data_IF_960852780629
#
_entry.id   IF_960852780629
#
_cell.length_a   1.000
_cell.length_b   1.000
_cell.length_c   1.000
_cell.angle_alpha   90.00
_cell.angle_beta   90.00
_cell.angle_gamma   90.00
#
_symmetry.space_group_name_H-M   'P 1'
#
loop_
_entity.id
_entity.type
_entity.pdbx_description
1 polymer ?
#
# COMPACT_ATOMS: atom_id res chain seq x y z
N UNK A 1 -13.64 0.89 -5.91
CA UNK A 1 -13.21 -0.28 -5.29
C UNK A 1 -13.14 0.10 -3.69
N UNK A 2 -13.97 -1.14 -3.20
CA UNK A 2 -14.20 -0.75 -1.90
C UNK A 2 -12.51 -1.06 -1.68
N UNK A 3 -11.96 -0.28 -0.22
CA UNK A 3 -10.67 -0.64 0.42
C UNK A 3 -10.51 -1.74 0.65
N UNK A 4 -9.61 -2.84 0.05
CA UNK A 4 -9.30 -4.34 0.88
C UNK A 4 -9.31 -4.24 2.57
N UNK A 5 -10.23 -5.01 2.68
CA UNK A 5 -10.44 -4.99 4.32
C UNK A 5 -11.19 -4.68 5.19
N UNK A 6 -11.94 -5.20 6.36
CA UNK A 6 -12.64 -4.51 6.61
C UNK A 6 -12.47 -3.94 7.95
N UNK A 7 -12.56 -2.53 7.63
CA UNK A 7 -12.34 -1.68 9.33
C UNK A 7 -12.61 -2.47 10.71
N UNK A 8 -11.60 -2.51 10.93
CA UNK A 8 -11.41 -2.90 12.36
C UNK A 8 -10.99 -4.50 12.54
N UNK A 9 -11.24 -5.12 11.89
CA UNK A 9 -10.88 -6.80 11.41
C UNK A 9 -9.66 -7.19 11.60
N UNK A 10 -8.85 -6.10 10.07
CA UNK A 10 -7.72 -6.52 9.29
C UNK A 10 -6.48 -6.03 10.04
N UNK A 11 -5.74 -6.13 10.71
CA UNK A 11 -4.16 -5.48 10.93
C UNK A 11 -3.15 -6.12 9.68
N UNK A 12 -2.80 -5.39 8.89
CA UNK A 12 -2.29 -5.08 7.79
C UNK A 12 -1.19 -4.10 7.25
N UNK A 13 -0.04 -3.82 7.60
CA UNK A 13 1.30 -2.82 7.80
C UNK A 13 1.92 -3.26 6.30
N UNK A 14 2.15 -2.06 5.80
CA UNK A 14 2.94 -2.07 4.51
C UNK A 14 4.19 -0.78 5.19
N UNK A 15 5.51 -0.89 5.03
CA UNK A 15 6.34 -0.33 5.16
C UNK A 15 6.96 -0.06 3.57
N UNK A 16 7.63 1.38 3.37
CA UNK A 16 8.32 1.54 2.69
C UNK A 16 9.90 2.49 3.11
N UNK A 17 11.00 1.67 3.56
CA UNK A 17 11.99 2.10 3.83
C UNK A 17 13.33 2.24 3.35
N UNK A 18 13.85 3.50 2.86
CA UNK A 18 14.57 4.01 1.87
C UNK A 18 15.99 2.86 2.64
N UNK A 19 16.68 2.32 1.87
CA UNK A 19 17.86 1.76 1.60
C UNK A 19 18.93 2.50 1.03
N UNK A 20 18.71 3.41 -0.01
CA UNK A 20 20.02 4.33 -0.40
C UNK A 20 18.74 4.99 -1.62
N UNK A 21 19.09 6.11 -2.30
CA UNK A 21 18.56 6.95 -3.09
C UNK A 21 17.48 6.29 -3.86
N UNK A 22 18.02 5.10 -4.56
CA UNK A 22 17.71 4.73 -5.27
C UNK A 22 16.59 2.94 -5.34
N UNK A 23 16.91 2.89 -4.02
CA UNK A 23 16.83 1.66 -3.22
C UNK A 23 15.79 1.35 -2.20
N UNK A 24 14.47 0.84 -2.34
CA UNK A 24 13.57 0.62 -0.40
C UNK A 24 13.39 -0.31 -0.71
N UNK A 25 13.35 -0.58 0.54
CA UNK A 25 13.03 -2.17 1.28
C UNK A 25 11.21 -1.70 1.91
N UNK A 26 10.57 -2.70 0.79
CA UNK A 26 9.21 -2.78 1.23
C UNK A 26 8.52 -4.06 2.09
N UNK A 27 8.48 -3.64 3.61
CA UNK A 27 8.22 -4.63 4.42
C UNK A 27 6.07 -4.90 4.40
N UNK A 28 6.15 -6.02 4.11
CA UNK A 28 4.43 -6.45 4.39
C UNK A 28 4.49 -6.81 5.69
N UNK A 29 3.78 -6.63 7.05
CA UNK A 29 3.48 -7.31 8.16
C UNK A 29 2.22 -7.72 7.87
N UNK A 30 1.43 -8.67 8.55
CA UNK A 30 0.49 -9.33 8.42
C UNK A 30 0.25 -9.74 9.72
N UNK A 31 -1.26 -9.86 10.81
CA UNK A 31 -1.29 -10.95 11.56
C UNK A 31 -2.24 -11.83 10.98
N UNK A 32 -1.67 -13.44 11.43
CA UNK A 32 -1.86 -14.41 10.53
C UNK A 32 -1.33 -14.90 9.43
N UNK A 33 -1.51 -16.03 8.96
CA UNK A 33 -0.89 -16.58 7.83
C UNK A 33 -1.07 -15.17 6.39
N UNK A 34 0.11 -15.74 5.90
CA UNK A 34 0.35 -14.94 4.45
C UNK A 34 -0.95 -15.26 3.85
N UNK A 35 -1.77 -13.71 3.01
CA UNK A 35 -2.92 -13.97 1.99
C UNK A 35 -2.65 -14.94 1.03
N UNK A 36 -3.38 -16.12 0.72
CA UNK A 36 -2.95 -17.19 -0.32
C UNK A 36 -3.69 -16.20 -1.62
N UNK A 37 -2.92 -16.97 -2.69
CA UNK A 37 -3.55 -16.59 -3.98
C UNK A 37 -4.71 -16.56 -4.05
N UNK A 38 -5.43 -15.64 -4.75
CA UNK A 38 -6.87 -15.23 -4.88
C UNK A 38 -7.19 -14.05 -6.01
N UNK A 39 -8.99 -14.47 -6.44
CA UNK A 39 -9.28 -13.27 -7.66
C UNK A 39 -8.83 -12.36 -7.65
N UNK A 40 -8.76 -11.94 -8.36
CA UNK A 40 -8.73 -10.12 -8.93
C UNK A 40 -9.26 -10.24 -10.52
N UNK A 41 -10.54 -9.88 -10.34
CA UNK A 41 -11.70 -9.68 -11.84
C UNK A 41 -11.22 -11.42 -11.86
N UNK A 42 -11.01 -11.59 -13.49
CA UNK A 42 -11.00 -12.65 -13.89
C UNK A 42 -9.27 -13.59 -13.90
N UNK A 43 -8.65 -13.01 -13.30
CA UNK A 43 -7.52 -13.39 -12.77
C UNK A 43 -6.91 -13.90 -11.28
N UNK A 44 -6.09 -15.00 -11.12
CA UNK A 44 -5.90 -15.49 -9.82
C UNK A 44 -4.54 -14.41 -10.10
N UNK A 45 -4.35 -13.83 -8.87
CA UNK A 45 -3.05 -13.11 -8.31
C UNK A 45 -2.41 -13.88 -6.98
N UNK A 46 -1.35 -13.80 -6.86
CA UNK A 46 -0.62 -14.33 -5.96
C UNK A 46 0.18 -13.52 -4.92
N UNK A 47 0.88 -13.40 -4.16
CA UNK A 47 2.39 -12.86 -3.57
C UNK A 47 3.49 -13.17 -4.55
N UNK A 48 4.25 -11.93 -4.65
CA UNK A 48 5.23 -11.59 -5.66
C UNK A 48 6.28 -13.47 -5.28
N UNK A 49 7.01 -13.55 -6.08
CA UNK A 49 7.91 -14.42 -5.89
C UNK A 49 9.18 -13.65 -5.84
N UNK A 50 10.46 -14.07 -4.68
CA UNK A 50 11.44 -14.14 -4.39
C UNK A 50 12.67 -14.78 -5.24
N UNK A 51 13.85 -14.52 -5.63
CA UNK A 51 15.05 -15.40 -5.65
C UNK A 51 15.88 -15.40 -4.16
N UNK A 52 16.30 -16.58 -4.55
CA UNK A 52 16.82 -17.38 -3.29
C UNK A 52 17.93 -15.60 -2.30
N UNK A 53 17.82 -15.66 -1.16
CA UNK A 53 18.86 -14.30 -0.43
C UNK A 53 19.72 -14.59 -0.78
N UNK A 54 20.97 -13.44 -1.08
CA UNK A 54 22.34 -13.76 -1.07
C UNK A 54 22.40 -13.17 0.19
N UNK A 55 24.42 -13.07 -0.16
CA UNK A 55 24.99 -12.31 1.16
C UNK A 55 24.82 -10.93 1.08
N UNK A 56 24.85 -10.14 0.13
CA UNK A 56 24.80 -9.14 -0.03
C UNK A 56 22.98 -8.47 0.07
N UNK A 57 23.58 -6.65 -0.08
CA UNK A 57 22.01 -5.76 0.76
C UNK A 57 21.34 -6.42 -0.51
N UNK A 58 21.49 -6.43 -1.71
CA UNK A 58 19.98 -5.69 -2.39
C UNK A 58 19.70 -6.93 -3.01
N UNK A 59 20.10 -8.17 -2.95
CA UNK A 59 20.00 -9.63 -3.15
C UNK A 59 18.83 -10.46 -1.88
N UNK A 60 18.73 -10.06 -1.16
CA UNK A 60 17.59 -10.34 -0.19
C UNK A 60 16.00 -9.77 -0.46
N UNK A 61 15.29 -10.36 -0.67
CA UNK A 61 13.67 -10.50 -0.56
C UNK A 61 13.41 -10.24 -2.22
N UNK A 62 14.39 -10.16 -3.36
CA UNK A 62 14.57 -9.30 -4.56
C UNK A 62 13.41 -10.68 -4.95
N UNK A 63 12.73 -9.71 -6.02
CA UNK A 63 11.42 -10.63 -6.48
C UNK A 63 11.95 -11.06 -8.11
N UNK A 64 11.34 -12.17 -8.44
CA UNK A 64 12.24 -12.35 -9.46
C UNK A 64 11.69 -11.76 -10.54
N UNK A 65 10.51 -11.39 -10.43
CA UNK A 65 10.15 -10.19 -11.61
C UNK A 65 10.53 -8.91 -11.26
N UNK A 66 11.05 -8.51 -12.54
CA UNK A 66 11.50 -7.07 -12.41
C UNK A 66 11.73 -6.59 -13.94
N UNK A 67 12.31 -5.15 -13.80
CA UNK A 67 12.41 -4.23 -15.29
C UNK A 67 13.01 -5.13 -16.49
N UNK A 68 13.99 -5.64 -16.11
CA UNK A 68 15.17 -6.84 -17.07
C UNK A 68 14.35 -7.92 -17.60
N UNK A 69 13.65 -8.10 -17.02
CA UNK A 69 12.25 -9.51 -17.49
C UNK A 69 11.21 -8.86 -17.93
N UNK A 70 10.54 -7.71 -18.12
CA UNK A 70 9.40 -6.94 -18.26
C UNK A 70 8.29 -7.54 -17.24
N UNK A 71 8.81 -7.79 -16.32
CA UNK A 71 7.77 -8.16 -14.82
C UNK A 71 7.31 -9.74 -15.27
N UNK A 72 7.91 -10.37 -16.15
CA UNK A 72 7.12 -12.15 -16.49
C UNK A 72 5.63 -11.52 -17.12
N UNK A 73 5.33 -10.05 -17.50
CA UNK A 73 3.98 -10.24 -18.38
C UNK A 73 3.98 -11.34 -19.27
N UNK A 74 3.08 -11.99 -18.84
CA UNK A 74 2.37 -13.02 -19.89
C UNK A 74 1.22 -12.19 -20.89
N UNK A 75 1.53 -12.26 -22.14
CA UNK A 75 1.16 -11.28 -23.34
C UNK A 75 -0.39 -12.12 -23.46
N UNK A 76 -0.24 -13.35 -23.12
CA UNK A 76 -1.60 -14.10 -23.93
C UNK A 76 -2.47 -13.74 -22.37
N UNK A 77 -2.07 -13.72 -21.18
CA UNK A 77 -3.28 -13.12 -20.71
C UNK A 77 -3.53 -11.99 -20.27
N UNK A 78 -2.48 -10.92 -20.45
CA UNK A 78 -2.57 -9.30 -21.30
C UNK A 78 -4.05 -9.38 -22.24
N UNK A 79 -3.94 -10.17 -22.88
CA UNK A 79 -4.82 -10.57 -24.22
C UNK A 79 -6.75 -10.43 -23.41
N UNK A 80 -6.47 -11.70 -22.48
CA UNK A 80 -8.00 -12.40 -22.71
C UNK A 80 -8.31 -12.45 -20.86
N UNK A 81 -7.60 -12.50 -20.30
CA UNK A 81 -7.78 -12.14 -18.75
C UNK A 81 -7.58 -11.38 -17.73
N UNK A 82 -6.60 -10.17 -17.56
CA UNK A 82 -6.31 -9.00 -17.26
C UNK A 82 -5.82 -8.09 -17.81
N UNK A 83 -5.50 -7.02 -18.03
CA UNK A 83 -5.35 -5.97 -18.52
C UNK A 83 -3.40 -5.93 -18.59
N UNK A 84 -2.48 -6.60 -17.68
CA UNK A 84 -1.28 -6.45 -17.17
C UNK A 84 -0.74 -7.99 -17.53
N UNK A 85 -1.71 -8.83 -17.85
CA UNK A 85 -0.73 -9.93 -17.70
C UNK A 85 0.17 -9.88 -16.40
N UNK A 86 0.24 -9.10 -15.43
CA UNK A 86 1.40 -9.65 -14.72
C UNK A 86 0.53 -10.10 -13.27
N UNK A 87 1.18 -11.60 -12.94
CA UNK A 87 0.24 -12.47 -12.10
C UNK A 87 0.18 -11.74 -10.42
N UNK A 88 1.01 -11.12 -10.25
CA UNK A 88 1.07 -10.05 -8.75
C UNK A 88 0.45 -8.87 -8.54
N UNK A 89 -0.75 -8.07 -7.50
CA UNK A 89 -1.19 -7.10 -7.91
C UNK A 89 0.28 -6.08 -7.60
N UNK A 90 1.14 -6.37 -6.47
CA UNK A 90 2.03 -6.43 -6.28
C UNK A 90 3.56 -5.66 -7.22
N UNK A 91 3.43 -6.67 -8.10
CA UNK A 91 3.98 -6.62 -9.37
C UNK A 91 3.71 -6.00 -10.41
N UNK A 92 2.56 -5.50 -10.03
CA UNK A 92 1.19 -4.55 -11.24
C UNK A 92 1.82 -2.97 -10.49
N UNK A 93 1.55 -2.81 -9.36
CA UNK A 93 2.04 -1.29 -8.62
C UNK A 93 3.78 -0.96 -8.95
N UNK A 94 4.80 -2.21 -8.81
CA UNK A 94 5.83 -1.75 -8.99
C UNK A 94 6.48 -1.35 -10.41
N UNK A 95 5.61 -2.47 -10.81
CA UNK A 95 6.09 -2.11 -12.62
C UNK A 95 5.73 -0.95 -12.95
N UNK A 96 4.33 0.13 -12.67
CA UNK A 96 3.96 0.94 -12.87
C UNK A 96 5.23 2.44 -12.14
N UNK A 97 5.48 1.97 -10.58
CA UNK A 97 6.14 2.47 -9.69
C UNK A 97 7.72 2.84 -10.67
N UNK A 98 8.44 1.23 -10.48
CA UNK A 98 9.66 1.63 -11.71
C UNK A 98 9.91 2.05 -12.54
N UNK A 99 8.94 2.33 -13.58
CA UNK A 99 8.73 2.89 -14.90
C UNK A 99 8.97 4.30 -14.67
N UNK A 100 8.68 5.07 -13.48
CA UNK A 100 8.88 6.71 -13.33
C UNK A 100 10.52 6.73 -13.25
N UNK A 101 11.58 6.15 -12.93
CA UNK A 101 12.87 6.06 -12.97
C UNK A 101 13.06 5.66 -11.31
N UNK A 102 14.24 5.19 -10.56
CA UNK A 102 15.19 5.45 -9.72
C UNK A 102 14.43 6.90 -8.96
N UNK A 103 14.88 7.88 -9.40
CA UNK A 103 14.62 9.24 -8.84
C UNK A 103 14.03 9.88 -10.03
N UNK A 104 12.71 10.13 -9.60
CA UNK A 104 11.56 10.83 -11.16
C UNK A 104 11.80 12.55 -10.90
N UNK A 105 12.13 13.17 -12.05
CA UNK A 105 11.94 14.71 -12.25
C UNK A 105 10.55 14.95 -11.72
N UNK A 106 10.36 15.20 -10.49
CA UNK A 106 8.77 16.34 -10.50
C UNK A 106 8.45 17.41 -11.21
N UNK A 107 9.61 18.17 -11.35
CA UNK A 107 9.75 19.13 -12.18
C UNK A 107 8.55 19.53 -13.37
N UNK A 108 8.44 18.60 -14.12
CA UNK A 108 7.61 18.86 -15.51
C UNK A 108 6.29 17.79 -15.14
N UNK A 109 6.04 17.39 -13.45
CA UNK A 109 4.77 17.10 -12.97
C UNK A 109 3.57 17.96 -12.97
N UNK A 110 2.31 17.39 -14.12
CA UNK A 110 1.40 18.10 -13.72
C UNK A 110 0.28 17.38 -13.09
N UNK A 111 -0.33 17.43 -12.03
CA UNK A 111 -1.04 16.66 -11.24
C UNK A 111 -2.50 17.01 -11.23
N UNK A 112 -3.48 16.39 -11.23
CA UNK A 112 -4.92 16.90 -11.24
C UNK A 112 -5.29 17.03 -9.91
N UNK A 113 -6.79 17.18 -10.51
CA UNK A 113 -8.08 17.35 -8.93
C UNK A 113 -7.88 15.71 -8.21
N UNK A 114 -8.03 14.59 -9.07
CA UNK A 114 -7.88 13.39 -8.01
C UNK A 114 -6.52 12.99 -7.08
N UNK A 115 -5.64 13.88 -7.77
CA UNK A 115 -4.01 13.62 -6.88
C UNK A 115 -3.80 14.64 -5.62
N UNK A 116 -5.52 14.92 -5.36
CA UNK A 116 -5.43 15.92 -3.79
C UNK A 116 -4.68 15.01 -2.37
N UNK A 117 -5.01 14.03 -1.99
CA UNK A 117 -4.11 13.17 -1.46
C UNK A 117 -2.51 12.95 -1.55
N UNK A 118 -2.22 12.73 -2.95
CA UNK A 118 -0.71 13.02 -3.46
C UNK A 118 -0.27 14.51 -3.01
N UNK A 119 -0.63 15.83 -3.34
CA UNK A 119 -0.21 16.87 -3.13
C UNK A 119 -0.43 17.07 -1.64
N UNK A 120 -1.30 16.54 -0.91
CA UNK A 120 -1.52 16.92 0.76
C UNK A 120 -0.35 16.44 1.39
N UNK A 121 -0.21 14.74 1.19
CA UNK A 121 0.66 14.26 1.68
C UNK A 121 2.40 14.65 1.36
N UNK A 122 2.68 15.19 0.40
CA UNK A 122 3.76 15.59 -0.07
C UNK A 122 4.02 16.41 0.24
N UNK A 123 3.34 17.76 0.52
CA UNK A 123 2.99 19.40 1.30
C UNK A 123 3.81 18.63 2.66
N UNK A 124 3.36 18.11 3.15
CA UNK A 124 3.53 17.83 4.78
C UNK A 124 4.55 17.23 4.83
N UNK A 125 4.95 16.30 4.02
CA UNK A 125 6.59 15.75 4.29
C UNK A 125 7.49 16.98 3.95
N UNK A 126 7.16 17.93 2.76
CA UNK A 126 8.35 18.87 2.44
C UNK A 126 8.50 19.57 3.69
N UNK A 127 6.96 20.41 4.23
CA UNK A 127 7.21 21.09 5.05
C UNK A 127 7.94 20.89 6.56
N UNK A 128 7.61 19.32 6.69
CA UNK A 128 8.15 18.92 7.43
C UNK A 128 9.60 18.82 7.29
N UNK A 129 10.42 18.30 6.81
CA UNK A 129 11.81 17.95 6.30
C UNK A 129 12.21 19.51 6.55
N UNK A 130 11.90 20.57 5.55
CA UNK A 130 12.09 22.16 5.78
C UNK A 130 12.45 22.66 7.32
N UNK A 131 10.97 22.31 8.05
CA UNK A 131 11.09 22.72 9.28
C UNK A 131 12.31 22.47 10.57
N UNK A 132 12.26 20.62 10.33
CA UNK A 132 13.68 20.47 10.98
C UNK A 132 15.14 20.76 10.62
N UNK A 133 15.38 20.95 9.18
CA UNK A 133 16.15 21.70 8.37
C UNK A 133 17.03 22.87 8.81
N UNK A 134 15.70 23.84 8.65
CA UNK A 134 16.10 25.30 8.80
C UNK A 134 15.56 25.53 10.36
N UNK A 135 14.77 25.04 11.27
CA UNK A 135 14.66 25.14 12.37
C UNK A 135 14.81 24.06 13.56
N UNK A 136 15.60 22.98 13.20
CA UNK A 136 15.30 21.82 14.04
C UNK A 136 13.91 21.35 14.70
N UNK A 137 12.94 21.67 14.27
CA UNK A 137 11.82 20.59 14.72
C UNK A 137 11.78 19.80 14.38
N UNK A 138 11.25 19.19 15.12
CA UNK A 138 10.85 17.33 15.18
C UNK A 138 10.23 17.39 14.51
N UNK A 139 9.76 16.24 12.96
CA UNK A 139 9.11 15.91 12.53
C UNK A 139 7.76 15.39 13.61
N UNK A 140 6.30 15.91 13.54
CA UNK A 140 5.11 14.91 14.47
C UNK A 140 5.15 13.76 13.96
N UNK A 141 5.41 12.43 14.73
CA UNK A 141 5.40 11.35 15.28
C UNK A 141 6.59 10.32 14.96
N UNK A 142 7.60 11.42 15.54
CA UNK A 142 8.81 10.52 15.84
C UNK A 142 8.85 10.29 17.16
N UNK A 143 8.42 11.37 18.47
CA UNK A 143 8.14 11.57 19.47
C UNK A 143 6.78 10.73 20.10
N UNK A 144 5.86 10.99 18.91
CA UNK A 144 4.08 10.65 19.72
C UNK A 144 3.74 9.49 18.39
N UNK A 145 4.04 8.53 18.97
CA UNK A 145 3.75 7.38 18.07
C UNK A 145 2.06 7.09 17.96
N UNK A 146 1.60 7.61 18.98
CA UNK A 146 -0.04 7.64 18.75
C UNK A 146 -0.19 8.18 17.72
N UNK A 147 -0.01 9.04 17.06
CA UNK A 147 -0.29 9.68 15.31
C UNK A 147 -0.30 8.80 14.63
N UNK A 148 0.23 7.51 14.86
CA UNK A 148 0.43 6.42 13.54
C UNK A 148 -0.89 5.54 13.87
N UNK A 149 -1.75 5.57 15.38
CA UNK A 149 -2.78 4.55 16.11
C UNK A 149 -4.07 4.69 15.26
N UNK A 150 -3.89 4.79 14.11
CA UNK A 150 -5.36 4.59 13.04
C UNK A 150 -5.27 3.78 12.20
N UNK A 151 -6.07 2.85 12.16
CA UNK A 151 -6.62 1.74 11.04
C UNK A 151 -6.87 2.24 9.74
N UNK A 152 -6.46 2.08 8.54
CA UNK A 152 -7.31 1.96 7.84
C UNK A 152 -8.03 0.80 7.23
N UNK A 153 -9.13 0.87 6.28
CA UNK A 153 -10.36 -0.19 6.03
C UNK A 153 -11.67 0.25 5.32
N UNK A 154 -12.08 -0.57 4.65
CA UNK A 154 -13.55 -0.10 4.19
C UNK A 154 -14.83 -0.40 5.06
N UNK A 155 -16.18 0.32 5.03
CA UNK A 155 -17.13 -0.06 5.75
C UNK A 155 -18.32 0.34 4.75
N UNK A 156 -19.32 -0.25 4.82
CA UNK A 156 -20.39 0.65 3.85
C UNK A 156 -20.93 1.33 4.94
N UNK A 157 -21.50 2.64 4.78
CA UNK A 157 -22.08 3.68 6.05
C UNK A 157 -23.53 3.91 5.11
N UNK A 158 -24.74 4.05 5.70
CA UNK A 158 -26.06 4.89 5.67
C UNK A 158 -25.61 6.22 4.63
N UNK A 159 -26.11 6.56 3.62
CA UNK A 159 -26.21 7.71 2.54
C UNK A 159 -25.89 9.07 4.05
N UNK A 160 -25.72 10.02 3.74
CA UNK A 160 -25.38 11.08 4.40
C UNK A 160 -24.63 10.92 5.96
N UNK A 161 -24.20 9.84 6.57
CA UNK A 161 -23.31 9.51 7.53
C UNK A 161 -22.12 10.49 7.31
N UNK A 162 -21.58 11.09 7.74
CA UNK A 162 -20.23 11.55 8.27
C UNK A 162 -19.57 10.06 8.71
N UNK A 163 -18.42 10.20 7.60
CA UNK A 163 -17.73 8.59 7.64
C UNK A 163 -16.37 9.25 8.98
N UNK A 164 -15.94 9.75 9.47
CA UNK A 164 -14.99 10.37 10.06
C UNK A 164 -15.67 10.01 11.76
N UNK A 165 -16.86 10.43 11.82
CA UNK A 165 -17.25 10.82 13.02
C UNK A 165 -17.56 8.85 13.29
N UNK A 166 -18.80 8.61 11.94
CA UNK A 166 -19.38 7.38 12.23
C UNK A 166 -17.94 5.90 12.15
N UNK A 167 -16.71 6.42 11.73
CA UNK A 167 -15.61 5.23 11.71
C UNK A 167 -14.70 5.45 12.95
N UNK A 168 -14.97 6.69 13.56
CA UNK A 168 -14.23 7.25 14.80
C UNK A 168 -13.47 5.77 15.54
N UNK A 169 -14.64 5.03 16.23
CA UNK A 169 -14.08 4.17 16.81
C UNK A 169 -13.53 2.78 15.90
N UNK A 170 -13.92 2.40 14.88
CA UNK A 170 -13.40 1.61 13.98
C UNK A 170 -11.72 1.70 13.86
N UNK A 171 -11.44 3.05 13.67
CA UNK A 171 -10.18 3.63 12.63
C UNK A 171 -9.15 3.36 14.54
N UNK A 172 -9.81 3.31 15.29
CA UNK A 172 -9.21 3.39 16.72
C UNK A 172 -8.17 2.36 17.12
N UNK A 173 -6.71 2.59 16.99
CA UNK A 173 -5.65 1.12 17.08
C UNK A 173 -5.79 0.57 18.69
N UNK A 174 -5.52 -0.98 18.71
CA UNK A 174 -5.43 -1.46 20.08
C UNK A 174 -6.71 -0.95 20.51
N UNK A 175 -8.10 -1.05 20.04
CA UNK A 175 -9.43 -1.23 20.33
C UNK A 175 -9.93 -2.68 19.29
N UNK A 176 -10.90 -3.52 20.70
CA UNK A 176 -11.40 -4.58 20.27
C UNK A 176 -12.85 -4.49 20.04
N UNK A 177 -12.96 -5.00 18.80
CA UNK A 177 -14.44 -5.26 18.47
C UNK A 177 -15.16 -6.37 18.33
N UNK A 178 -15.43 -6.92 19.44
CA UNK A 178 -15.90 -8.23 19.20
C UNK A 178 -17.20 -8.42 18.98
N UNK A 179 -18.38 -7.52 18.76
CA UNK A 179 -19.08 -7.55 18.15
C UNK A 179 -19.27 -7.37 16.20
N UNK A 180 -18.26 -6.85 15.72
CA UNK A 180 -17.61 -6.85 14.14
C UNK A 180 -17.44 -8.29 13.85
N UNK A 181 -18.52 -8.51 12.75
CA UNK A 181 -17.58 -9.57 11.97
C UNK A 181 -17.75 -9.15 10.42
N UNK A 182 -17.26 -10.35 9.78
CA UNK A 182 -17.39 -10.24 8.19
C UNK A 182 -18.51 -10.43 7.69
N UNK A 183 -19.61 -10.87 8.65
CA UNK A 183 -21.01 -10.75 8.10
C UNK A 183 -22.08 -9.39 8.12
N UNK A 184 -21.10 -8.40 8.50
CA UNK A 184 -21.72 -6.96 8.56
C UNK A 184 -21.37 -6.57 7.28
N UNK A 185 -20.39 -6.98 6.15
CA UNK A 185 -20.67 -6.59 4.76
C UNK A 185 -21.33 -7.64 3.80
N UNK A 186 -22.27 -8.95 4.21
CA UNK A 186 -22.69 -9.28 3.51
C UNK A 186 -21.98 -11.06 3.34
N UNK A 187 -20.79 -11.03 3.79
CA UNK A 187 -19.58 -11.96 3.82
C UNK A 187 -19.15 -11.93 2.16
N UNK A 188 -18.94 -10.17 2.25
CA UNK A 188 -18.17 -9.99 0.60
C UNK A 188 -16.73 -10.60 0.74
N UNK A 189 -16.09 -11.29 -0.24
CA UNK A 189 -15.00 -11.44 0.19
C UNK A 189 -13.83 -10.25 -0.01
N UNK A 190 -12.84 -9.64 0.75
CA UNK A 190 -11.93 -8.78 0.66
C UNK A 190 -11.33 -9.22 -0.72
N UNK A 191 -11.51 -8.04 -1.66
CA UNK A 191 -11.08 -8.79 -2.87
C UNK A 191 -9.38 -8.70 -3.06
#
# INVERSE_FOLDING_TARGET
>A
MVPTGVLGLEIRVRAWVPMDDEHTLAFLITHGAPPPARNAGRQIVGPPETLPNTTDWYGRFRCVADEGNDYLIDRKAQKTVSYTGIGSIHMQDQAVTESMDPICDRTAEHLGTSDAMVIRTRKRLIDAAKALRDRGEVPPGVDEPRVYAVRSGGVVLRRGADWIEATRKLRAAWTEHPGLSRSVLGNVPAV
#
